data_IF_071932078263
#
_entry.id   IF_071932078263
#
_cell.length_a   1.000
_cell.length_b   1.000
_cell.length_c   1.000
_cell.angle_alpha   90.00
_cell.angle_beta   90.00
_cell.angle_gamma   90.00
#
_symmetry.space_group_name_H-M   'P 1'
#
loop_
_entity.id
_entity.type
_entity.pdbx_description
1 polymer ?
#
# COMPACT_ATOMS: atom_id res chain seq x y z
N UNK A 1 4.77 -9.63 -3.66
CA UNK A 1 4.20 -7.94 -3.87
C UNK A 1 4.45 -7.08 -2.80
N UNK A 2 4.51 -6.10 -2.75
CA UNK A 2 4.06 -4.93 -1.47
C UNK A 2 2.89 -5.07 -0.36
N UNK A 3 3.39 -5.25 0.64
CA UNK A 3 2.13 -4.52 1.96
C UNK A 3 0.66 -3.79 1.13
N UNK A 4 -0.22 -4.55 1.30
CA UNK A 4 -0.95 -3.11 1.70
C UNK A 4 -1.92 -2.56 0.04
N UNK A 5 -1.28 -3.60 -1.04
CA UNK A 5 -1.67 -3.55 -2.34
C UNK A 5 -3.07 -4.39 -2.73
N UNK A 6 -3.36 -4.92 -2.12
CA UNK A 6 -4.80 -5.40 -2.33
C UNK A 6 -4.40 -6.74 -2.23
N UNK A 7 -3.56 -7.74 -2.06
CA UNK A 7 -3.18 -9.45 -2.85
C UNK A 7 -4.47 -10.00 -1.69
N UNK A 8 -4.63 -9.99 -0.38
CA UNK A 8 -5.65 -10.74 0.37
C UNK A 8 -7.22 -10.48 -0.47
N UNK A 9 -7.57 -9.31 -0.36
CA UNK A 9 -8.51 -9.19 -0.88
C UNK A 9 -8.90 -9.07 -2.53
N UNK A 10 -7.77 -9.63 -3.57
CA UNK A 10 -8.23 -9.83 -4.86
C UNK A 10 -8.18 -11.81 -4.64
N UNK A 11 -7.45 -11.99 -3.53
CA UNK A 11 -7.49 -13.51 -3.64
C UNK A 11 -8.96 -13.99 -2.58
N UNK A 12 -9.79 -13.13 -2.19
CA UNK A 12 -11.07 -13.15 -1.70
C UNK A 12 -11.97 -13.00 -2.79
N UNK A 13 -12.00 -11.77 -4.15
CA UNK A 13 -12.51 -11.81 -4.80
C UNK A 13 -12.35 -13.17 -5.87
N UNK A 14 -11.31 -13.31 -6.07
CA UNK A 14 -11.51 -14.75 -7.11
C UNK A 14 -12.09 -15.80 -6.58
N UNK A 15 -12.03 -16.12 -4.83
CA UNK A 15 -12.43 -17.31 -4.44
C UNK A 15 -14.07 -17.19 -4.53
N UNK A 16 -14.48 -15.69 -4.77
CA UNK A 16 -16.09 -16.12 -4.51
C UNK A 16 -16.23 -16.23 -6.08
N UNK A 17 -15.12 -15.24 -6.67
CA UNK A 17 -16.00 -15.41 -8.59
C UNK A 17 -15.21 -16.95 -9.71
N UNK A 18 -14.77 -17.86 -8.55
CA UNK A 18 -15.22 -18.92 -9.38
C UNK A 18 -16.09 -20.42 -8.71
N UNK A 19 -16.66 -19.57 -7.16
CA UNK A 19 -17.61 -20.38 -6.88
C UNK A 19 -18.97 -19.59 -7.20
N UNK A 20 -18.85 -18.82 -8.17
CA UNK A 20 -20.15 -17.83 -8.68
C UNK A 20 -20.70 -17.21 -7.73
N UNK A 21 -20.49 -17.11 -6.47
CA UNK A 21 -21.30 -16.14 -5.31
C UNK A 21 -21.34 -15.34 -5.59
N UNK A 22 -22.43 -14.34 -4.97
CA UNK A 22 -22.90 -12.88 -4.74
C UNK A 22 -22.08 -12.18 -3.73
N UNK A 23 -21.89 -10.97 -3.51
CA UNK A 23 -21.10 -10.68 -2.46
C UNK A 23 -22.10 -10.74 -1.39
N UNK A 24 -23.22 -10.81 -1.28
CA UNK A 24 -23.46 -11.23 -0.14
C UNK A 24 -23.95 -12.88 0.71
N UNK A 25 -23.59 -13.96 -0.34
CA UNK A 25 -23.78 -14.47 -0.16
C UNK A 25 -22.76 -15.46 1.27
N UNK A 26 -24.06 -15.82 2.28
CA UNK A 26 -23.38 -17.00 3.39
C UNK A 26 -22.46 -17.81 3.37
N UNK A 27 -22.62 -18.45 1.86
CA UNK A 27 -22.06 -19.76 1.71
C UNK A 27 -20.69 -19.53 1.55
N UNK A 28 -20.15 -18.15 1.42
CA UNK A 28 -18.73 -17.79 1.05
C UNK A 28 -17.64 -18.05 2.14
N UNK A 29 -18.27 -18.03 3.58
CA UNK A 29 -18.07 -18.50 5.04
C UNK A 29 -17.78 -20.06 5.61
N UNK A 30 -18.75 -20.48 4.82
CA UNK A 30 -17.96 -22.38 4.64
C UNK A 30 -17.14 -22.81 3.25
N UNK A 31 -17.03 -21.67 2.03
CA UNK A 31 -15.81 -22.62 1.31
C UNK A 31 -14.89 -21.68 1.18
N UNK A 32 -13.92 -20.59 1.81
CA UNK A 32 -13.30 -19.66 1.91
C UNK A 32 -12.55 -19.95 3.02
N UNK A 33 -11.70 -20.14 3.59
CA UNK A 33 -11.07 -20.15 4.52
C UNK A 33 -9.46 -19.56 4.58
N UNK A 34 -9.79 -18.27 5.59
CA UNK A 34 -8.33 -17.43 5.77
C UNK A 34 -7.45 -17.96 7.38
N UNK A 35 -6.39 -17.91 6.88
CA UNK A 35 -5.10 -18.55 7.72
C UNK A 35 -4.13 -16.93 7.70
N UNK A 36 -3.83 -16.23 8.73
CA UNK A 36 -2.44 -15.63 8.69
C UNK A 36 -1.64 -16.54 9.03
N UNK A 37 -0.61 -16.85 8.82
CA UNK A 37 0.23 -17.46 9.01
C UNK A 37 1.60 -16.90 10.25
N UNK A 38 1.48 -15.11 10.33
CA UNK A 38 2.18 -14.38 11.41
C UNK A 38 1.55 -14.90 13.00
N UNK A 39 0.14 -15.07 12.70
CA UNK A 39 -0.82 -15.61 14.05
C UNK A 39 -0.78 -17.17 14.13
N UNK A 40 -0.75 -17.74 13.10
CA UNK A 40 -1.02 -19.33 13.10
C UNK A 40 -0.14 -19.90 12.11
N UNK A 41 1.60 -19.93 12.56
CA UNK A 41 2.80 -20.85 11.96
C UNK A 41 2.58 -22.16 12.97
N UNK A 42 2.13 -22.62 13.86
CA UNK A 42 2.22 -24.32 14.22
C UNK A 42 2.09 -24.92 12.90
N UNK A 43 2.49 -26.74 13.44
CA UNK A 43 2.50 -27.48 12.58
C UNK A 43 0.82 -28.18 12.42
N UNK A 44 0.41 -27.96 14.26
CA UNK A 44 -0.64 -28.48 14.59
C UNK A 44 -1.82 -27.64 14.06
N UNK A 45 -1.74 -26.11 13.02
CA UNK A 45 -2.55 -24.98 12.54
C UNK A 45 -2.75 -25.98 10.86
N UNK A 46 -1.76 -26.07 10.60
CA UNK A 46 -1.47 -26.56 8.97
C UNK A 46 -2.22 -28.10 8.93
N UNK A 47 -2.05 -29.21 9.88
CA UNK A 47 -2.93 -30.10 9.86
C UNK A 47 -4.00 -30.34 10.02
N UNK A 48 -4.77 -29.35 10.72
CA UNK A 48 -5.95 -28.69 10.91
C UNK A 48 -6.47 -28.10 9.19
N UNK A 49 -5.54 -27.96 8.70
CA UNK A 49 -6.17 -27.45 7.39
C UNK A 49 -6.47 -28.86 6.07
N UNK A 50 -4.82 -29.52 6.44
CA UNK A 50 -4.81 -30.68 5.96
C UNK A 50 -5.70 -31.65 5.57
N UNK A 51 -6.25 -31.68 6.96
CA UNK A 51 -7.71 -32.31 7.10
C UNK A 51 -8.91 -31.89 6.48
N UNK A 52 -9.12 -31.05 6.75
CA UNK A 52 -10.42 -30.13 6.37
C UNK A 52 -10.40 -30.04 4.87
N UNK A 53 -9.16 -30.22 3.88
CA UNK A 53 -8.87 -29.90 2.63
C UNK A 53 -9.63 -30.94 1.89
N UNK A 54 -9.71 -32.64 2.51
CA UNK A 54 -10.48 -33.56 2.05
C UNK A 54 -11.29 -34.03 2.03
N UNK A 55 -12.24 -32.84 3.06
CA UNK A 55 -13.69 -32.54 2.46
C UNK A 55 -14.60 -32.43 1.64
N UNK A 56 -15.19 -32.60 0.57
CA UNK A 56 -15.51 -31.59 -0.42
C UNK A 56 -16.62 -30.56 0.02
N UNK A 57 -16.42 -29.19 -0.53
CA UNK A 57 -17.63 -28.41 -0.44
C UNK A 57 -19.43 -28.78 -0.18
N UNK A 58 -19.85 -28.54 0.17
CA UNK A 58 -21.44 -28.33 0.42
C UNK A 58 -22.29 -27.24 -0.63
N UNK A 59 -21.74 -26.23 -1.04
CA UNK A 59 -22.49 -25.60 -1.90
C UNK A 59 -21.28 -25.19 -2.77
N UNK A 60 -21.08 -24.66 -3.73
CA UNK A 60 -19.96 -24.44 -4.89
C UNK A 60 -19.06 -25.09 -5.22
N UNK A 61 -18.37 -25.01 -6.33
CA UNK A 61 -17.44 -26.15 -7.20
C UNK A 61 -15.73 -26.05 -5.65
N UNK A 62 -15.39 -25.25 -4.76
CA UNK A 62 -14.26 -25.27 -4.70
C UNK A 62 -13.97 -25.05 -3.27
N UNK A 63 -13.40 -25.12 -2.44
CA UNK A 63 -13.06 -24.85 -1.58
C UNK A 63 -11.54 -23.94 -1.66
N UNK A 64 -11.52 -22.78 -0.75
CA UNK A 64 -10.05 -22.14 -1.40
C UNK A 64 -9.95 -21.53 0.01
N UNK A 65 -8.82 -21.84 0.41
CA UNK A 65 -7.33 -21.69 1.00
C UNK A 65 -6.66 -20.20 1.29
N UNK A 66 -6.61 -19.13 1.50
CA UNK A 66 -5.98 -18.65 2.00
C UNK A 66 -4.84 -18.50 2.86
N UNK A 67 -3.76 -18.35 2.25
CA UNK A 67 -2.61 -18.08 3.56
C UNK A 67 -2.14 -17.06 3.05
N UNK A 68 -2.23 -16.14 4.20
CA UNK A 68 -1.36 -14.67 4.40
C UNK A 68 -0.41 -14.61 4.99
N UNK A 69 0.79 -13.43 4.71
CA UNK A 69 1.96 -14.01 4.96
C UNK A 69 2.81 -15.07 5.18
N UNK A 70 2.45 -16.04 4.30
CA UNK A 70 3.26 -17.59 4.00
C UNK A 70 4.48 -17.62 4.27
N UNK A 71 5.40 -16.70 4.36
CA UNK A 71 6.58 -17.02 4.57
C UNK A 71 6.92 -17.10 6.17
N UNK A 72 5.88 -16.43 6.77
CA UNK A 72 5.98 -17.15 8.17
C UNK A 72 5.78 -18.26 9.11
N UNK A 73 5.28 -19.33 8.09
CA UNK A 73 5.21 -20.58 8.27
C UNK A 73 6.43 -21.34 8.53
N UNK A 74 6.46 -22.08 10.10
CA UNK A 74 7.82 -23.02 10.25
C UNK A 74 7.86 -23.84 9.41
N UNK A 75 9.26 -24.21 9.23
CA UNK A 75 9.70 -25.26 8.40
C UNK A 75 8.81 -26.53 8.37
N UNK A 76 8.70 -27.03 9.29
CA UNK A 76 7.87 -28.02 9.80
C UNK A 76 6.61 -28.36 9.38
N UNK A 77 5.78 -26.59 9.49
CA UNK A 77 4.49 -26.21 9.10
C UNK A 77 4.13 -26.36 7.40
N UNK A 78 5.71 -26.27 6.75
CA UNK A 78 5.96 -26.03 5.23
C UNK A 78 5.61 -27.30 4.67
N UNK A 79 6.44 -28.76 5.45
CA UNK A 79 6.80 -29.78 4.87
C UNK A 79 5.35 -30.60 4.85
N UNK A 80 4.92 -30.31 6.32
CA UNK A 80 3.28 -30.96 6.67
C UNK A 80 2.32 -30.39 5.24
N UNK A 81 2.65 -29.34 4.47
CA UNK A 81 1.74 -28.46 3.32
C UNK A 81 2.06 -29.33 2.02
N UNK A 82 3.66 -29.55 2.14
CA UNK A 82 3.77 -29.98 0.66
C UNK A 82 3.48 -31.22 -0.27
N UNK A 83 3.16 -32.05 0.87
CA UNK A 83 2.27 -33.27 0.03
C UNK A 83 0.75 -33.08 -0.81
N UNK A 84 0.42 -31.84 0.36
CA UNK A 84 -1.08 -31.62 -0.12
C UNK A 84 -0.79 -30.79 -1.46
N UNK A 85 -0.11 -29.51 -1.44
CA UNK A 85 0.44 -29.23 -2.66
C UNK A 85 0.92 -29.37 -4.24
N UNK A 86 1.43 -30.77 -3.91
CA UNK A 86 1.91 -31.34 -4.50
C UNK A 86 0.51 -32.52 -5.23
N UNK A 87 -0.01 -32.81 -4.79
CA UNK A 87 -1.38 -33.77 -4.92
C UNK A 87 -2.46 -32.74 -4.12
N UNK A 88 -3.14 -31.75 -5.29
CA UNK A 88 -4.27 -30.87 -4.14
C UNK A 88 -5.76 -31.94 -4.71
N UNK A 89 -6.61 -31.72 -3.94
CA UNK A 89 -7.69 -32.47 -4.12
C UNK A 89 -8.63 -31.65 -5.23
N UNK A 90 -9.02 -32.05 -6.24
CA UNK A 90 -10.20 -31.29 -7.61
C UNK A 90 -10.71 -30.25 -7.10
N UNK A 91 -11.23 -30.31 -6.03
CA UNK A 91 -12.22 -29.13 -5.33
C UNK A 91 -11.62 -28.32 -4.52
N UNK A 92 -10.09 -28.27 -4.16
CA UNK A 92 -9.35 -27.63 -3.25
C UNK A 92 -8.70 -26.20 -4.62
N UNK A 93 -8.33 -25.28 -3.62
CA UNK A 93 -7.56 -24.23 -4.73
C UNK A 93 -6.60 -23.47 -3.46
N UNK A 94 -5.59 -23.35 -3.21
CA UNK A 94 -4.88 -22.93 -2.45
C UNK A 94 -4.07 -21.65 -3.22
N UNK A 95 -4.46 -20.41 -2.06
CA UNK A 95 -4.05 -18.87 -2.77
C UNK A 95 -2.68 -18.59 -1.57
N UNK A 96 -1.43 -18.60 -1.61
CA UNK A 96 -0.76 -18.04 -1.32
C UNK A 96 0.03 -17.09 -1.61
N UNK A 97 -0.57 -15.79 -0.14
CA UNK A 97 -0.28 -14.04 -0.38
C UNK A 97 1.21 -14.31 0.66
N UNK A 98 2.32 -13.63 -0.10
CA UNK A 98 3.46 -13.04 0.56
C UNK A 98 4.27 -11.38 0.21
N UNK A 99 4.19 -10.89 1.18
CA UNK A 99 5.08 -9.63 1.22
C UNK A 99 6.57 -9.97 0.48
N UNK A 100 7.46 -11.33 0.98
CA UNK A 100 8.09 -11.83 0.80
C UNK A 100 8.47 -13.05 0.10
N UNK A 101 8.51 -12.80 -1.00
CA UNK A 101 8.49 -14.06 -1.88
C UNK A 101 9.99 -15.04 -2.05
N UNK A 102 11.07 -14.25 -1.86
CA UNK A 102 12.27 -14.56 -1.78
C UNK A 102 12.67 -15.91 -0.74
N UNK A 103 11.64 -15.77 0.06
CA UNK A 103 11.51 -16.78 1.70
C UNK A 103 10.57 -17.89 1.38
N UNK A 104 10.39 -17.87 0.26
CA UNK A 104 9.14 -18.98 -0.25
C UNK A 104 9.88 -19.94 -0.71
N UNK A 105 10.27 -21.34 -0.08
CA UNK A 105 11.25 -22.66 -0.59
C UNK A 105 10.79 -22.52 -2.21
N UNK A 106 11.48 -22.71 -3.17
CA UNK A 106 11.90 -22.68 -4.55
C UNK A 106 10.33 -24.52 -5.06
N UNK A 107 10.79 -25.36 -3.96
CA UNK A 107 9.90 -26.59 -4.31
C UNK A 107 8.53 -25.76 -4.16
N UNK A 108 7.59 -25.24 -3.68
CA UNK A 108 6.59 -24.38 -3.50
C UNK A 108 6.10 -23.48 -4.94
N UNK A 109 7.56 -22.85 -5.07
CA UNK A 109 7.10 -21.65 -6.37
C UNK A 109 6.85 -22.52 -7.83
N UNK A 110 7.78 -23.49 -7.71
CA UNK A 110 7.54 -24.65 -8.96
C UNK A 110 6.46 -25.12 -9.44
N UNK A 111 5.36 -25.14 -7.95
CA UNK A 111 4.17 -25.43 -7.92
C UNK A 111 2.88 -24.86 -8.04
N UNK A 112 2.74 -23.25 -8.01
CA UNK A 112 1.83 -22.10 -8.02
C UNK A 112 2.31 -22.02 -9.14
N UNK A 113 1.11 -21.26 -9.80
CA UNK A 113 1.49 -19.99 -10.62
C UNK A 113 1.50 -18.78 -9.74
N UNK A 114 2.47 -17.58 -10.30
CA UNK A 114 2.73 -16.57 -9.42
C UNK A 114 2.26 -15.81 -10.15
N UNK A 115 1.88 -14.80 -9.52
CA UNK A 115 1.00 -13.21 -9.87
C UNK A 115 1.71 -12.32 -9.03
N UNK A 116 2.40 -11.37 -9.38
CA UNK A 116 3.48 -10.38 -8.85
C UNK A 116 2.68 -9.13 -8.88
N UNK A 117 2.21 -8.40 -7.98
CA UNK A 117 2.06 -7.30 -6.82
C UNK A 117 2.43 -6.45 -6.85
N UNK A 118 2.14 -4.96 -7.62
CA UNK A 118 3.29 -3.75 -7.47
C UNK A 118 2.44 -3.04 -6.80
N UNK A 119 3.36 -1.73 -6.44
CA UNK A 119 2.95 -0.73 -5.71
C UNK A 119 1.66 -0.04 -6.99
N UNK A 120 0.97 0.39 -6.16
CA UNK A 120 -0.20 1.35 -6.64
C UNK A 120 0.50 2.83 -6.77
N UNK A 121 0.59 3.14 -8.61
CA UNK A 121 0.63 4.30 -8.26
C UNK A 121 0.20 5.36 -8.08
N UNK A 122 0.42 6.62 -7.73
CA UNK A 122 0.08 8.08 -7.30
C UNK A 122 -0.96 8.61 -7.94
N UNK A 123 -1.03 8.31 -8.96
CA UNK A 123 -2.53 8.86 -9.71
C UNK A 123 -3.18 7.91 -9.82
N UNK A 124 -3.61 6.58 -9.67
CA UNK A 124 -4.44 5.61 -9.06
C UNK A 124 -4.94 5.43 -7.93
N UNK A 125 -4.09 6.11 -7.15
CA UNK A 125 -4.39 5.98 -5.69
C UNK A 125 -5.54 7.30 -5.47
N UNK A 126 -4.89 8.42 -6.00
CA UNK A 126 -5.82 9.46 -6.03
C UNK A 126 -7.26 9.41 -6.61
N UNK A 127 -7.51 8.93 -7.72
CA UNK A 127 -8.64 8.19 -8.42
C UNK A 127 -9.20 7.47 -7.78
N UNK A 128 -8.65 6.61 -7.03
CA UNK A 128 -9.55 5.78 -5.99
C UNK A 128 -10.32 6.39 -4.66
N UNK A 129 -9.13 7.45 -4.32
CA UNK A 129 -9.64 7.90 -3.04
C UNK A 129 -10.71 9.32 -3.14
N UNK A 130 -10.51 9.66 -4.27
CA UNK A 130 -11.65 10.85 -4.82
C UNK A 130 -12.83 10.23 -5.46
N UNK A 131 -12.75 8.91 -6.20
CA UNK A 131 -14.27 7.93 -5.75
C UNK A 131 -14.75 7.71 -4.67
N UNK A 132 -13.98 7.78 -3.09
CA UNK A 132 -14.69 7.01 -2.16
C UNK A 132 -15.14 8.65 -1.56
N UNK A 133 -14.67 9.50 -1.70
CA UNK A 133 -14.80 10.69 -1.17
C UNK A 133 -16.15 11.30 -1.93
N UNK A 134 -16.09 10.86 -2.63
CA UNK A 134 -17.55 11.30 -3.44
C UNK A 134 -19.06 10.36 -2.97
N UNK A 135 -18.43 9.08 -3.01
CA UNK A 135 -19.41 7.82 -2.35
C UNK A 135 -19.69 8.64 -0.88
N UNK A 136 -18.56 8.79 0.02
CA UNK A 136 -18.74 8.97 1.48
C UNK A 136 -19.26 10.97 1.66
N UNK A 137 -19.97 11.29 0.43
CA UNK A 137 -20.07 13.16 0.25
C UNK A 137 -19.01 13.53 1.24
N UNK A 138 -17.66 13.50 1.02
CA UNK A 138 -16.44 14.18 1.18
C UNK A 138 -16.36 15.13 0.07
N UNK A 139 -15.91 16.40 0.74
CA UNK A 139 -15.12 17.31 -0.66
C UNK A 139 -13.69 17.82 -0.10
N UNK A 140 -13.22 16.88 -1.11
CA UNK A 140 -11.31 16.61 -0.72
C UNK A 140 -10.83 17.81 -2.01
N UNK A 141 -9.90 18.49 -1.64
CA UNK A 141 -9.00 19.19 -2.73
C UNK A 141 -8.17 18.29 -3.30
N UNK A 142 -7.74 18.23 -4.72
CA UNK A 142 -6.50 17.29 -5.25
C UNK A 142 -5.85 17.16 -4.60
N UNK A 143 -5.05 18.22 -4.26
CA UNK A 143 -3.94 17.92 -3.92
C UNK A 143 -3.77 17.69 -2.31
N UNK A 144 -4.38 17.48 -1.62
CA UNK A 144 -4.76 16.84 -0.19
C UNK A 144 -4.69 15.11 -0.56
N UNK A 145 -5.59 14.85 -1.58
CA UNK A 145 -5.30 13.75 -1.49
C UNK A 145 -3.94 13.11 -2.23
N UNK A 146 -3.60 14.03 -2.97
CA UNK A 146 -1.95 13.44 -3.61
C UNK A 146 -1.01 13.31 -2.56
N UNK A 147 -1.01 14.42 -1.63
CA UNK A 147 -0.52 13.80 -0.54
C UNK A 147 -0.56 12.83 0.55
N UNK A 148 -1.62 12.35 0.66
CA UNK A 148 -1.98 10.86 1.09
C UNK A 148 -1.04 9.90 0.41
N UNK A 149 -1.52 10.17 -0.86
CA UNK A 149 -1.24 8.79 -2.05
C UNK A 149 0.42 8.69 -2.11
N UNK A 150 0.76 9.69 -1.74
CA UNK A 150 2.32 9.91 -2.10
C UNK A 150 2.65 9.45 -0.20
N UNK A 151 2.48 9.58 0.82
CA UNK A 151 2.57 8.75 1.98
C UNK A 151 2.41 7.56 1.83
N UNK A 152 1.40 7.31 1.33
CA UNK A 152 0.97 6.07 1.60
C UNK A 152 2.04 4.61 0.66
N UNK A 153 2.78 5.81 -0.32
CA UNK A 153 4.09 5.00 -0.85
C UNK A 153 3.39 3.67 -1.63
N UNK A 154 2.62 3.47 -1.89
CA UNK A 154 1.36 2.89 -3.11
C UNK A 154 1.25 1.72 -2.31
N UNK A 155 0.75 1.98 -0.85
CA UNK A 155 0.07 0.85 0.13
C UNK A 155 -1.19 1.47 -0.21
N UNK A 156 -2.51 0.36 -0.75
CA UNK A 156 -3.90 1.61 -1.04
C UNK A 156 -4.55 1.24 0.45
N UNK A 157 -4.26 0.33 1.31
CA UNK A 157 -4.63 0.30 3.05
C UNK A 157 -4.36 1.27 3.77
N UNK A 158 -2.96 1.62 3.64
CA UNK A 158 -2.40 2.76 4.05
C UNK A 158 -2.78 3.99 3.54
N UNK A 159 -3.29 4.35 2.47
CA UNK A 159 -3.62 5.12 1.97
C UNK A 159 -5.40 5.76 2.59
N UNK A 160 -6.29 4.35 2.41
CA UNK A 160 -7.45 4.45 3.03
C UNK A 160 -7.87 4.60 4.49
N UNK A 161 -6.44 4.00 4.94
CA UNK A 161 -6.57 4.16 6.89
C UNK A 161 -6.01 5.94 6.87
N UNK A 162 -5.38 6.73 5.92
CA UNK A 162 -5.24 7.62 6.44
C UNK A 162 -6.10 8.89 5.62
N UNK A 163 -6.54 8.23 4.90
CA UNK A 163 -7.95 9.46 4.15
C UNK A 163 -8.81 8.94 5.47
N UNK A 164 -9.31 7.56 6.03
CA UNK A 164 -10.26 7.71 7.12
C UNK A 164 -10.65 8.24 8.53
N UNK A 165 -9.31 8.16 8.69
CA UNK A 165 -8.39 9.34 9.83
C UNK A 165 -8.44 10.79 9.29
N UNK A 166 -8.62 11.29 8.43
CA UNK A 166 -8.63 12.56 7.96
C UNK A 166 -10.00 13.49 7.93
N UNK A 167 -10.92 12.29 7.81
CA UNK A 167 -12.48 12.66 7.78
C UNK A 167 -12.96 13.05 8.91
N UNK A 168 -12.11 12.21 9.99
CA UNK A 168 -13.11 11.91 11.32
C UNK A 168 -12.26 13.35 11.73
N UNK A 169 -11.10 13.69 11.93
CA UNK A 169 -10.60 14.36 12.48
C UNK A 169 -10.95 16.06 11.58
N UNK A 170 -10.82 16.37 10.31
CA UNK A 170 -11.35 17.89 9.62
C UNK A 170 -13.11 17.55 9.26
N UNK A 171 -13.56 16.53 9.34
CA UNK A 171 -14.88 16.14 8.99
C UNK A 171 -15.15 16.16 7.34
N UNK A 172 -16.09 16.31 7.03
CA UNK A 172 -16.64 16.48 5.09
C UNK A 172 -15.99 17.23 4.37
N UNK A 173 -14.54 17.91 5.14
CA UNK A 173 -13.51 19.12 3.95
C UNK A 173 -12.77 18.89 4.16
N UNK A 174 -11.18 17.93 3.48
CA UNK A 174 -10.25 17.82 3.10
C UNK A 174 -9.53 18.76 2.16
N UNK A 175 -8.96 20.15 2.80
CA UNK A 175 -7.84 20.85 2.26
C UNK A 175 -6.76 20.35 2.27
N UNK A 176 -5.79 20.80 1.40
CA UNK A 176 -4.42 20.72 1.21
C UNK A 176 -3.93 20.70 2.72
N UNK A 177 -3.94 22.21 2.92
CA UNK A 177 -3.16 22.96 4.58
C UNK A 177 -4.12 21.33 5.70
N UNK A 178 -4.89 21.04 6.06
CA UNK A 178 -5.45 20.30 7.04
C UNK A 178 -5.02 18.86 7.15
N UNK A 179 -4.50 18.51 5.74
CA UNK A 179 -4.02 16.87 5.58
C UNK A 179 -2.28 17.03 5.86
N UNK A 180 -1.83 18.26 5.53
CA UNK A 180 -0.45 18.31 5.30
C UNK A 180 -0.31 18.86 6.66
N UNK A 181 -0.51 19.31 7.72
CA UNK A 181 -0.54 19.87 9.10
C UNK A 181 -0.94 18.57 9.92
N UNK A 182 -2.13 17.62 9.76
CA UNK A 182 -2.38 16.18 10.15
C UNK A 182 -1.17 15.25 10.55
N UNK A 183 -1.02 14.97 8.63
CA UNK A 183 -0.30 13.82 8.14
C UNK A 183 1.35 14.16 8.74
N UNK A 184 1.63 15.68 9.38
CA UNK A 184 3.03 16.15 9.25
C UNK A 184 3.84 15.51 8.42
N UNK A 185 3.40 16.56 7.24
CA UNK A 185 4.27 16.61 5.86
C UNK A 185 4.34 18.23 5.62
N UNK A 186 5.96 18.47 5.63
CA UNK A 186 6.09 19.61 5.03
C UNK A 186 5.87 19.93 3.28
N UNK A 187 4.85 21.42 3.50
CA UNK A 187 5.01 22.18 1.98
C UNK A 187 6.37 21.88 1.30
N UNK A 188 5.62 21.86 -0.02
CA UNK A 188 6.93 22.28 -0.84
C UNK A 188 7.24 23.38 -0.36
N UNK A 189 6.46 24.59 -0.63
CA UNK A 189 6.59 26.14 -0.19
C UNK A 189 8.24 26.41 0.66
N UNK A 190 8.56 25.29 2.14
CA UNK A 190 9.17 25.29 2.78
C UNK A 190 10.52 24.56 2.58
N UNK A 191 10.71 23.62 1.51
CA UNK A 191 11.70 23.47 0.55
C UNK A 191 12.08 24.11 -0.58
N UNK A 192 11.18 24.73 -1.13
CA UNK A 192 11.55 25.90 -2.12
C UNK A 192 12.27 27.05 -1.51
N UNK A 193 12.16 27.51 -0.24
CA UNK A 193 12.68 28.57 0.31
C UNK A 193 13.92 28.16 0.70
N UNK A 194 13.86 26.82 1.13
CA UNK A 194 15.09 26.20 1.90
C UNK A 194 15.97 26.21 0.78
N UNK A 195 15.65 25.79 -0.67
CA UNK A 195 16.68 25.67 -1.55
C UNK A 195 17.33 27.10 -1.57
N UNK A 196 16.56 28.58 -2.34
CA UNK A 196 16.58 29.83 -2.55
C UNK A 196 17.46 30.11 -1.58
N UNK A 197 17.39 29.51 0.08
CA UNK A 197 18.61 30.49 0.83
C UNK A 197 20.22 29.73 0.75
N UNK A 198 20.11 28.68 0.40
CA UNK A 198 21.10 27.50 0.40
C UNK A 198 22.19 27.97 -0.64
N UNK A 199 21.11 28.37 -2.10
CA UNK A 199 21.98 29.05 -3.33
C UNK A 199 21.96 30.15 -3.28
N UNK A 200 21.49 31.07 -2.00
CA UNK A 200 22.01 32.35 -2.39
C UNK A 200 23.24 32.97 -0.81
N UNK A 201 23.47 31.80 -0.28
CA UNK A 201 24.45 31.45 1.13
C UNK A 201 23.89 32.15 1.79
N UNK A 202 22.63 32.11 2.40
CA UNK A 202 22.05 32.36 3.45
C UNK A 202 21.63 31.92 4.49
N UNK A 203 23.42 31.16 5.04
CA UNK A 203 23.16 30.39 6.07
C UNK A 203 22.28 30.49 7.62
N UNK A 204 22.48 31.71 7.77
CA UNK A 204 21.46 32.07 8.86
C UNK A 204 19.53 32.12 8.49
N UNK A 205 19.13 32.39 7.42
CA UNK A 205 17.97 32.18 7.25
C UNK A 205 17.46 30.70 7.11
N UNK A 206 18.27 30.13 6.34
CA UNK A 206 17.99 28.55 6.53
C UNK A 206 18.17 27.97 7.77
N UNK A 207 19.20 28.22 8.55
CA UNK A 207 19.13 27.56 10.56
C UNK A 207 17.65 28.26 11.00
N UNK A 208 17.39 29.23 10.89
CA UNK A 208 16.47 29.64 11.68
C UNK A 208 15.41 28.86 10.80
N UNK A 209 15.10 28.92 9.56
CA UNK A 209 13.99 27.87 8.90
C UNK A 209 13.85 26.98 9.63
N UNK A 210 15.07 26.00 9.24
CA UNK A 210 15.12 24.50 10.11
C UNK A 210 14.82 24.81 11.58
N UNK A 211 14.88 25.98 12.41
CA UNK A 211 14.54 25.80 13.86
C UNK A 211 13.12 26.09 13.75
N UNK A 212 12.40 26.52 12.97
CA UNK A 212 11.14 26.90 13.02
C UNK A 212 10.46 25.73 12.47
N UNK A 213 10.52 24.77 11.27
CA UNK A 213 10.36 23.47 11.13
C UNK A 213 10.39 22.48 12.65
N UNK A 214 11.62 22.57 13.24
CA UNK A 214 11.83 21.54 14.33
C UNK A 214 10.65 21.81 15.51
N UNK A 215 10.56 23.58 15.60
CA UNK A 215 9.75 24.19 16.60
C UNK A 215 8.15 23.62 16.42
N UNK A 216 7.62 23.32 15.27
CA UNK A 216 6.49 22.92 15.14
C UNK A 216 6.19 21.67 15.48
N UNK A 217 7.42 20.69 15.79
CA UNK A 217 7.32 19.02 16.18
C UNK A 217 7.53 18.42 15.32
N UNK A 218 7.94 18.84 13.50
CA UNK A 218 8.66 17.96 12.92
C UNK A 218 9.71 16.88 12.89
N UNK A 219 10.25 15.89 12.19
CA UNK A 219 11.13 15.34 12.72
C UNK A 219 12.86 15.93 11.70
N UNK A 220 13.72 15.93 12.52
CA UNK A 220 14.72 16.00 11.70
C UNK A 220 15.49 15.40 10.82
N UNK A 221 14.87 13.95 10.44
CA UNK A 221 15.09 12.90 9.58
C UNK A 221 14.53 13.46 8.38
N UNK A 222 12.73 13.31 9.02
CA UNK A 222 11.76 13.72 7.57
C UNK A 222 12.26 14.62 6.83
N UNK A 223 12.70 15.77 7.43
CA UNK A 223 13.06 17.46 7.11
C UNK A 223 13.99 16.82 6.16
N UNK A 224 15.59 16.18 5.89
CA UNK A 224 16.71 16.68 5.46
C UNK A 224 16.08 15.03 3.88
N UNK A 225 15.57 13.75 4.46
CA UNK A 225 15.25 12.87 3.36
C UNK A 225 14.27 14.48 2.41
N UNK A 226 13.11 14.45 3.08
CA UNK A 226 12.01 15.73 1.84
C UNK A 226 12.76 16.41 1.51
N UNK A 227 14.00 17.11 1.92
CA UNK A 227 14.27 17.78 1.16
C UNK A 227 15.36 17.21 0.22
N UNK A 228 16.23 16.66 0.05
CA UNK A 228 17.00 15.30 -0.58
C UNK A 228 16.30 15.14 -2.10
N UNK A 229 14.53 14.26 -1.51
CA UNK A 229 13.70 14.31 -2.64
C UNK A 229 13.13 15.70 -3.80
N UNK A 230 13.19 16.82 -2.36
CA UNK A 230 13.06 18.15 -3.69
C UNK A 230 14.27 18.38 -4.51
N UNK A 231 15.77 18.17 -3.95
CA UNK A 231 16.54 17.97 -4.90
C UNK A 231 16.72 17.19 -5.94
N UNK A 232 16.37 16.12 -5.64
CA UNK A 232 16.13 15.34 -6.74
C UNK A 232 15.04 15.60 -7.82
N UNK A 233 13.91 16.00 -7.04
CA UNK A 233 12.61 16.56 -8.27
C UNK A 233 13.16 17.56 -8.90
N UNK A 234 14.31 18.93 -8.56
CA UNK A 234 14.47 19.93 -9.27
C UNK A 234 15.08 19.49 -10.22
N UNK A 235 16.44 18.40 -10.07
CA UNK A 235 17.15 17.59 -11.28
C UNK A 235 16.59 17.17 -12.33
N UNK A 236 14.94 16.41 -11.97
CA UNK A 236 13.85 16.00 -12.74
C UNK A 236 13.42 17.06 -13.72
N UNK A 237 13.09 18.25 -13.35
CA UNK A 237 12.38 19.17 -13.61
C UNK A 237 12.93 19.98 -14.12
N UNK A 238 14.06 19.91 -14.70
CA UNK A 238 15.26 20.33 -15.38
C UNK A 238 15.29 19.97 -16.93
N UNK A 239 15.13 18.96 -17.43
CA UNK A 239 15.05 18.38 -18.38
C UNK A 239 13.95 17.80 -19.14
N UNK A 240 12.77 18.10 -19.92
CA UNK A 240 11.38 18.08 -20.81
C UNK A 240 10.93 16.60 -20.62
N UNK A 241 12.29 15.63 -20.61
CA UNK A 241 11.81 14.14 -21.27
C UNK A 241 11.45 13.58 -19.73
N UNK A 242 12.17 13.49 -18.56
CA UNK A 242 12.00 13.77 -17.07
C UNK A 242 10.80 13.88 -16.47
N UNK A 243 10.58 15.38 -16.85
CA UNK A 243 9.03 15.77 -16.55
C UNK A 243 8.15 14.85 -15.90
N UNK A 244 8.05 13.79 -16.90
CA UNK A 244 6.90 12.53 -16.48
C UNK A 244 6.80 11.77 -15.37
N UNK A 245 8.18 11.59 -14.59
CA UNK A 245 8.43 11.23 -13.33
C UNK A 245 8.77 12.18 -12.31
N UNK A 246 7.82 13.43 -12.37
CA UNK A 246 7.40 14.03 -11.10
C UNK A 246 5.60 13.79 -10.66
N UNK A 247 5.97 12.81 -9.89
CA UNK A 247 4.47 12.81 -9.23
C UNK A 247 3.66 13.81 -8.56
N UNK A 248 3.22 15.12 -9.04
CA UNK A 248 3.44 16.47 -8.63
C UNK A 248 2.02 16.87 -9.10
N UNK A 249 1.41 17.71 -8.41
CA UNK A 249 0.40 18.55 -9.34
C UNK A 249 0.75 19.36 -10.67
N UNK A 250 0.25 19.93 -11.20
CA UNK A 250 0.36 21.09 -12.55
C UNK A 250 0.91 21.99 -11.99
N UNK A 251 0.37 22.49 -11.17
CA UNK A 251 0.87 23.84 -10.30
C UNK A 251 2.39 24.14 -9.70
N UNK A 252 3.01 22.65 -8.65
CA UNK A 252 4.05 22.34 -7.80
C UNK A 252 4.58 21.63 -9.24
N UNK A 253 4.44 21.61 -10.40
CA UNK A 253 5.60 21.13 -11.43
C UNK A 253 6.08 22.15 -12.19
N UNK A 254 5.00 23.90 -12.33
CA UNK A 254 5.51 24.95 -12.78
C UNK A 254 6.62 25.43 -11.94
N UNK A 255 6.04 25.60 -10.36
CA UNK A 255 7.53 25.95 -9.43
C UNK A 255 9.15 25.01 -9.86
N UNK A 256 8.66 23.87 -9.50
CA UNK A 256 10.03 23.21 -9.95
C UNK A 256 10.62 23.41 -11.06
N UNK A 257 10.20 23.76 -12.32
CA UNK A 257 10.29 24.53 -13.15
C UNK A 257 11.53 25.61 -13.18
N UNK A 258 10.11 26.63 -12.60
CA UNK A 258 11.07 27.80 -12.22
C UNK A 258 12.55 27.82 -11.49
N UNK A 259 12.42 27.04 -9.92
CA UNK A 259 13.76 27.25 -9.50
C UNK A 259 14.27 26.29 -10.27
N UNK A 260 14.28 25.25 -11.11
CA UNK A 260 15.49 24.30 -11.70
C UNK A 260 16.41 25.24 -12.85
N UNK A 261 15.86 26.45 -13.43
CA UNK A 261 16.24 27.40 -14.05
C UNK A 261 17.51 28.23 -13.88
#
# INVERSE_FOLDING_TARGET
>A
GPRGVGKTTSARIFARAINGFEVADEAMAFNVFGLDAASNNKVEDIRSIVEQVRIPPQKGQYKVYIIDEVHMLSQAAFNAFLKTLEEPPPHAVFILATTEKHKILPTILSRCQIFDFHRISVPDAVAHLQNIASQEGVTAEEEALHVIAQKADGALRDALSMFDQLVAFAGKKLTYKAVTEQLHVLDHDTYFTLTDQALASDIPGAMLLFNEVMSRGFDAHHFITGWASHLRNLMVAKDPQTLQLLEVTEDVQSKFQDQSS
#
